data_IF_563195735941
#
_entry.id   IF_563195735941
#
_cell.length_a   1.000
_cell.length_b   1.000
_cell.length_c   1.000
_cell.angle_alpha   90.00
_cell.angle_beta   90.00
_cell.angle_gamma   90.00
#
_symmetry.space_group_name_H-M   'P 1'
#
loop_
_entity.id
_entity.type
_entity.pdbx_description
1 polymer ?
#
# COMPACT_ATOMS: atom_id res chain seq x y z
N UNK A 1 13.93 10.89 12.64
CA UNK A 1 13.05 10.11 11.44
C UNK A 1 11.66 10.67 11.58
N UNK A 2 11.20 10.39 10.54
CA UNK A 2 10.07 10.68 10.50
C UNK A 2 9.24 10.08 10.93
N UNK A 3 8.37 10.51 11.57
CA UNK A 3 6.83 8.87 12.64
C UNK A 3 6.42 8.02 10.77
N UNK A 4 6.70 6.71 11.52
CA UNK A 4 6.03 5.27 10.50
C UNK A 4 4.78 4.87 11.67
N UNK A 5 3.75 4.40 10.42
CA UNK A 5 2.41 3.66 10.66
C UNK A 5 3.15 2.19 10.95
N UNK A 6 2.65 1.52 12.05
CA UNK A 6 3.31 0.38 12.70
C UNK A 6 1.38 -0.32 13.49
N UNK A 7 2.10 -1.62 13.18
CA UNK A 7 0.36 -2.45 13.88
C UNK A 7 1.30 -3.92 14.58
N UNK A 8 0.29 -4.85 14.97
CA UNK A 8 0.82 -5.91 15.99
C UNK A 8 -0.07 -6.84 15.68
N UNK A 9 -1.09 -6.77 14.54
CA UNK A 9 -1.85 -8.24 14.36
C UNK A 9 -1.36 -8.64 13.09
N UNK A 10 -0.91 -10.09 13.29
CA UNK A 10 -0.18 -10.59 11.96
C UNK A 10 -1.42 -11.32 11.68
N UNK A 11 -2.80 -11.41 11.71
CA UNK A 11 -3.57 -11.84 10.86
C UNK A 11 -4.00 -11.33 9.70
N UNK A 12 -4.46 -11.83 8.80
CA UNK A 12 -4.99 -11.45 7.35
C UNK A 12 -6.39 -11.79 7.24
N UNK A 13 -7.20 -10.62 7.82
CA UNK A 13 -8.58 -11.02 7.02
C UNK A 13 -8.74 -10.52 5.48
N UNK A 14 -9.60 -11.51 4.97
CA UNK A 14 -9.56 -11.28 3.52
C UNK A 14 -10.86 -10.26 3.69
N UNK A 15 -12.00 -10.59 4.55
CA UNK A 15 -13.20 -9.32 4.70
C UNK A 15 -12.81 -7.70 4.72
N UNK A 16 -11.05 -7.52 4.85
CA UNK A 16 -10.56 -5.96 5.54
C UNK A 16 -9.02 -6.18 5.16
N UNK A 17 -9.20 -5.69 4.07
CA UNK A 17 -7.72 -4.77 3.42
C UNK A 17 -7.51 -4.19 4.10
N UNK A 18 -6.15 -3.58 4.42
CA UNK A 18 -5.39 -2.89 5.15
C UNK A 18 -5.03 -0.97 4.59
N UNK A 19 -5.27 -1.31 2.91
CA UNK A 19 -5.13 -0.07 2.40
C UNK A 19 -6.22 -0.24 1.12
N UNK A 20 -6.73 0.88 0.80
CA UNK A 20 -7.72 1.11 -0.31
C UNK A 20 -6.83 1.66 -1.47
N UNK A 21 -6.69 1.50 -2.79
CA UNK A 21 -5.88 2.41 -3.64
C UNK A 21 -6.78 2.72 -4.76
N UNK A 22 -6.57 4.19 -4.61
CA UNK A 22 -7.01 4.56 -5.82
C UNK A 22 -6.64 5.58 -6.60
N UNK A 23 -7.33 5.22 -8.13
CA UNK A 23 -6.81 6.40 -9.10
C UNK A 23 -7.70 7.57 -9.18
N UNK A 24 -6.59 8.33 -9.44
CA UNK A 24 -7.40 9.89 -9.59
C UNK A 24 -7.88 10.41 -11.14
N UNK A 25 -8.55 10.64 -11.01
CA UNK A 25 -9.76 11.08 -12.41
C UNK A 25 -9.39 12.39 -13.27
N UNK A 26 -9.63 12.51 -14.35
CA UNK A 26 -9.22 13.91 -14.86
C UNK A 26 -10.09 15.17 -14.31
N UNK A 27 -11.65 14.64 -13.76
CA UNK A 27 -12.37 15.67 -13.09
C UNK A 27 -12.13 15.42 -11.54
N UNK A 28 -11.14 14.91 -11.18
CA UNK A 28 -10.73 14.62 -9.36
C UNK A 28 -11.48 13.89 -8.56
N UNK A 29 -12.29 13.15 -9.61
CA UNK A 29 -12.61 12.27 -8.86
C UNK A 29 -11.96 10.94 -8.51
N UNK A 30 -11.92 9.74 -7.65
CA UNK A 30 -11.41 9.04 -7.41
C UNK A 30 -12.27 7.56 -7.54
N UNK A 31 -11.49 6.92 -8.53
CA UNK A 31 -11.98 5.12 -8.23
C UNK A 31 -10.90 4.32 -7.83
N UNK A 32 -11.85 3.46 -6.48
CA UNK A 32 -10.95 2.51 -6.68
C UNK A 32 -10.71 1.31 -7.56
N UNK A 33 -9.23 0.79 -7.33
CA UNK A 33 -9.04 0.14 -8.70
C UNK A 33 -8.39 -1.26 -7.88
N UNK A 34 -7.60 -0.79 -6.57
CA UNK A 34 -7.05 -2.63 -6.04
C UNK A 34 -7.11 -1.91 -4.55
N UNK A 35 -6.70 -3.32 -3.88
CA UNK A 35 -6.60 -2.90 -2.60
C UNK A 35 -5.10 -3.84 -1.98
N UNK A 36 -4.52 -3.67 -0.93
CA UNK A 36 -3.80 -4.12 -0.69
C UNK A 36 -3.51 -4.64 1.14
N UNK A 37 -3.37 -6.01 1.13
CA UNK A 37 -3.24 -6.89 2.23
C UNK A 37 -1.82 -6.29 2.75
N UNK A 38 -1.55 -6.05 4.04
CA UNK A 38 -0.31 -6.00 4.48
C UNK A 38 -0.45 -6.34 6.02
N UNK A 39 0.52 -7.33 6.18
CA UNK A 39 1.08 -7.20 7.62
C UNK A 39 2.26 -7.07 7.97
N UNK A 40 2.96 -6.36 9.63
CA UNK A 40 4.21 -5.76 9.61
C UNK A 40 5.02 -7.19 9.85
N UNK A 41 6.47 -6.88 9.36
CA UNK A 41 7.38 -7.96 9.08
C UNK A 41 7.57 -7.85 10.69
N UNK A 42 7.78 -7.25 11.86
CA UNK A 42 8.16 -7.39 12.88
C UNK A 42 7.43 -8.56 13.94
N UNK A 43 5.78 -8.68 13.61
CA UNK A 43 5.21 -8.82 14.55
C UNK A 43 4.61 -10.52 13.64
N UNK A 44 4.90 -10.62 12.40
CA UNK A 44 4.73 -11.78 11.36
C UNK A 44 5.68 -12.46 11.37
N UNK A 45 6.75 -12.01 12.05
CA UNK A 45 8.57 -12.86 12.11
C UNK A 45 8.04 -13.14 13.26
N UNK A 46 7.78 -12.65 14.04
CA UNK A 46 7.74 -13.28 15.75
C UNK A 46 6.77 -14.63 15.56
N UNK A 47 5.44 -14.72 15.06
CA UNK A 47 4.29 -15.79 14.80
C UNK A 47 4.81 -16.86 13.72
N UNK A 48 5.31 -16.41 12.86
CA UNK A 48 5.36 -17.34 11.67
C UNK A 48 7.02 -18.23 11.46
N UNK A 49 7.72 -16.98 12.37
CA UNK A 49 9.31 -17.35 11.36
C UNK A 49 9.93 -16.16 10.80
N UNK A 50 11.08 -15.99 11.40
CA UNK A 50 11.59 -14.79 10.40
C UNK A 50 12.48 -15.10 8.80
N UNK A 51 11.97 -14.29 8.12
CA UNK A 51 12.44 -14.12 6.58
C UNK A 51 10.87 -15.41 6.18
N UNK A 52 9.92 -15.92 6.52
CA UNK A 52 8.83 -16.81 6.11
C UNK A 52 7.98 -15.87 5.52
N UNK A 53 7.74 -14.90 4.78
CA UNK A 53 6.78 -14.87 4.32
C UNK A 53 5.43 -14.73 4.18
N UNK A 54 4.09 -14.35 4.19
CA UNK A 54 3.10 -14.74 3.98
C UNK A 54 2.45 -15.29 2.82
N UNK A 55 1.82 -15.98 2.31
CA UNK A 55 1.36 -16.66 0.98
C UNK A 55 -0.37 -16.31 0.95
N UNK A 56 -0.76 -15.86 -0.39
CA UNK A 56 -2.06 -16.77 -0.64
C UNK A 56 -1.99 -17.85 -2.11
N UNK A 57 -2.37 -18.66 -1.32
CA UNK A 57 -2.12 -20.18 -2.77
C UNK A 57 -0.92 -20.09 -2.75
N UNK A 58 0.02 -20.06 -3.96
CA UNK A 58 1.37 -20.06 -4.20
C UNK A 58 2.35 -18.92 -4.85
N UNK A 59 1.29 -17.94 -4.10
CA UNK A 59 1.42 -16.40 -4.27
C UNK A 59 2.43 -15.73 -2.59
N UNK A 60 3.15 -15.36 -2.88
CA UNK A 60 4.00 -14.71 -2.07
C UNK A 60 3.90 -12.99 -1.88
N UNK A 61 3.68 -12.87 -0.43
CA UNK A 61 3.52 -11.11 -0.51
C UNK A 61 4.97 -10.87 -0.41
N UNK A 62 5.26 -9.54 -1.48
CA UNK A 62 6.68 -8.65 -1.31
C UNK A 62 6.51 -8.12 0.14
N UNK A 63 8.14 -7.69 0.05
CA UNK A 63 8.75 -7.31 1.32
C UNK A 63 8.98 -5.69 0.93
N UNK A 64 8.46 -4.68 1.64
CA UNK A 64 8.08 -3.21 1.24
C UNK A 64 8.99 -2.69 2.70
N UNK A 65 10.44 -2.00 2.31
CA UNK A 65 10.81 -1.49 3.38
C UNK A 65 11.65 -0.08 2.42
N UNK A 66 12.36 1.00 3.19
CA UNK A 66 12.69 1.61 2.73
C UNK A 66 14.44 1.38 2.32
N UNK A 67 14.60 1.60 1.67
CA UNK A 67 16.70 1.77 0.86
C UNK A 67 17.11 3.02 1.42
N UNK A 68 17.79 2.97 2.67
CA UNK A 68 18.66 3.68 2.84
C UNK A 68 19.67 4.53 2.12
N UNK A 69 19.86 4.25 0.86
CA UNK A 69 20.79 4.73 -0.39
C UNK A 69 19.62 5.44 -1.10
N UNK A 70 18.36 5.73 -1.45
CA UNK A 70 17.85 6.29 -1.89
C UNK A 70 16.68 7.58 -0.76
N UNK A 71 16.39 8.25 -1.91
CA UNK A 71 15.49 10.03 -1.31
C UNK A 71 14.08 9.45 -1.03
N UNK A 72 13.43 8.04 -1.85
CA UNK A 72 12.53 8.30 -1.86
C UNK A 72 12.00 7.19 -0.48
N UNK A 73 10.15 7.12 -0.50
CA UNK A 73 9.81 6.61 0.97
C UNK A 73 8.90 5.56 0.15
N UNK A 74 10.06 4.17 -0.36
CA UNK A 74 9.67 2.92 -0.80
C UNK A 74 8.42 2.15 -0.13
N UNK A 75 8.52 2.24 1.62
CA UNK A 75 7.50 1.51 2.16
C UNK A 75 6.59 2.59 2.51
N UNK A 76 5.98 3.43 2.34
CA UNK A 76 4.96 4.55 2.06
C UNK A 76 4.52 5.05 3.40
N UNK A 77 5.39 5.62 4.39
CA UNK A 77 5.56 5.76 5.53
C UNK A 77 5.16 4.53 6.78
N UNK A 78 4.98 3.26 6.05
CA UNK A 78 4.25 1.73 6.95
C UNK A 78 6.59 1.74 7.35
N UNK A 79 6.35 1.06 8.65
CA UNK A 79 7.31 0.44 9.53
C UNK A 79 7.38 -0.96 7.97
N UNK A 80 8.94 -1.21 7.90
CA UNK A 80 8.75 -3.24 7.35
C UNK A 80 8.07 -4.03 7.23
N UNK A 81 7.28 -4.68 6.01
CA UNK A 81 5.72 -5.30 5.80
C UNK A 81 6.06 -6.31 4.69
N UNK A 82 5.26 -6.80 5.09
CA UNK A 82 4.71 -7.86 3.78
C UNK A 82 3.57 -7.51 3.06
N UNK A 83 3.83 -7.57 2.29
CA UNK A 83 2.38 -6.99 1.26
C UNK A 83 1.98 -7.92 -0.20
N UNK A 84 0.38 -7.96 -0.03
CA UNK A 84 0.02 -8.56 -1.33
C UNK A 84 -1.10 -7.76 -2.13
N UNK A 85 -0.61 -6.87 -3.26
CA UNK A 85 -1.13 -6.09 -3.75
C UNK A 85 -2.58 -6.57 -4.78
N UNK A 86 -3.35 -6.09 -4.62
CA UNK A 86 -4.83 -7.31 -5.64
C UNK A 86 -5.52 -5.90 -6.31
N UNK A 87 -5.44 -6.26 -7.81
CA UNK A 87 -6.32 -5.36 -8.64
C UNK A 87 -7.58 -6.11 -9.00
N UNK A 88 -8.57 -5.48 -7.90
CA UNK A 88 -9.57 -5.91 -8.14
C UNK A 88 -10.85 -5.05 -8.74
N UNK A 89 -10.35 -4.09 -8.99
CA UNK A 89 -11.63 -3.26 -9.70
C UNK A 89 -11.18 -2.54 -11.37
N UNK A 90 -9.84 -3.32 -11.23
CA UNK A 90 -9.35 -2.90 -12.84
C UNK A 90 -8.45 -3.88 -13.49
N UNK A 91 -8.62 -4.42 -14.50
CA UNK A 91 -8.02 -5.47 -15.33
C UNK A 91 -6.57 -5.17 -15.60
N UNK A 92 -5.68 -6.28 -14.81
CA UNK A 92 -4.15 -5.42 -15.11
C UNK A 92 -3.45 -6.72 -15.93
N UNK A 93 -2.98 -6.33 -17.34
CA UNK A 93 -2.29 -7.63 -18.12
C UNK A 93 -1.15 -8.07 -17.82
N UNK A 94 -0.22 -7.55 -16.81
CA UNK A 94 0.86 -8.20 -15.68
C UNK A 94 0.49 -8.83 -14.73
N UNK A 95 -0.91 -9.18 -14.67
CA UNK A 95 -1.24 -10.41 -13.65
C UNK A 95 -2.29 -9.38 -12.56
N UNK A 96 -2.97 -9.92 -11.85
CA UNK A 96 -3.83 -9.40 -10.36
C UNK A 96 -3.15 -9.10 -9.31
N UNK A 97 -1.71 -9.82 -9.21
CA UNK A 97 -1.45 -9.18 -8.16
C UNK A 97 0.46 -8.91 -8.48
N UNK A 98 0.21 -8.61 -9.84
CA UNK A 98 1.18 -7.71 -9.65
C UNK A 98 1.36 -6.36 -9.52
N UNK A 99 2.66 -5.86 -8.69
CA UNK A 99 2.61 -4.32 -8.20
C UNK A 99 2.33 -3.36 -8.79
N UNK A 100 2.11 -3.48 -9.98
CA UNK A 100 2.26 -1.98 -11.31
C UNK A 100 1.59 -2.56 -12.23
N UNK A 101 0.46 -1.90 -12.64
CA UNK A 101 -0.40 -2.03 -13.69
C UNK A 101 0.09 -0.94 -14.86
N UNK A 102 0.45 -1.44 -16.03
CA UNK A 102 0.73 -0.54 -17.21
C UNK A 102 -0.60 0.33 -17.81
N UNK A 103 -1.99 -0.32 -17.45
CA UNK A 103 -3.10 0.70 -18.19
C UNK A 103 -3.63 1.70 -16.88
N UNK A 104 -3.09 1.76 -16.13
CA UNK A 104 -3.13 3.14 -14.89
C UNK A 104 -2.18 3.98 -14.84
N UNK A 105 -2.52 5.04 -14.91
CA UNK A 105 -1.64 6.28 -14.99
C UNK A 105 -1.69 7.12 -14.12
N UNK A 106 -0.29 8.14 -13.66
CA UNK A 106 -0.61 9.11 -12.33
C UNK A 106 -0.98 10.34 -13.29
N UNK A 107 -1.32 10.55 -14.57
CA UNK A 107 -1.03 11.51 -15.06
C UNK A 107 -2.42 12.76 -14.45
N UNK A 108 -3.34 12.62 -14.27
CA UNK A 108 -4.33 12.92 -12.92
C UNK A 108 -4.06 13.53 -11.62
N UNK A 109 -3.08 12.54 -11.36
CA UNK A 109 -2.43 12.67 -9.68
C UNK A 109 -2.14 14.45 -9.39
N UNK A 110 -2.82 15.02 -8.63
CA UNK A 110 -2.43 16.25 -8.41
C UNK A 110 -0.90 16.39 -7.23
N UNK A 111 -0.23 16.97 -7.34
CA UNK A 111 0.85 17.26 -6.51
C UNK A 111 -0.20 17.27 -4.94
N UNK A 112 0.52 16.46 -3.96
CA UNK A 112 0.11 16.89 -2.49
C UNK A 112 -0.09 18.06 -1.88
N UNK A 113 -1.73 18.31 -1.68
CA UNK A 113 -2.07 19.33 -1.31
C UNK A 113 -0.82 19.98 0.15
N UNK A 114 -0.23 20.85 -0.08
CA UNK A 114 0.52 21.79 1.23
C UNK A 114 0.09 21.49 2.25
N UNK A 115 0.59 20.81 3.29
CA UNK A 115 0.34 20.21 4.77
C UNK A 115 -0.51 21.20 5.84
N UNK A 116 -0.44 22.43 5.39
CA UNK A 116 -0.34 23.53 6.01
C UNK A 116 -1.91 23.65 5.51
N UNK A 117 -2.70 23.40 4.43
CA UNK A 117 -4.11 24.12 4.03
C UNK A 117 -5.21 23.43 4.40
N UNK A 118 -4.88 23.03 5.58
CA UNK A 118 -6.88 22.77 6.58
C UNK A 118 -7.36 24.43 6.47
N UNK A 119 -8.25 24.45 6.01
CA UNK A 119 -9.55 25.37 6.00
C UNK A 119 -9.54 26.05 7.34
N UNK A 120 -9.36 27.25 7.48
CA UNK A 120 -10.12 27.76 8.69
C UNK A 120 -11.82 27.87 8.60
N UNK A 121 -12.47 26.84 9.30
CA UNK A 121 -13.72 27.11 9.38
C UNK A 121 -13.90 28.34 10.24
N UNK A 122 -14.34 29.26 9.57
CA UNK A 122 -14.88 31.02 9.99
C UNK A 122 -16.32 30.39 9.97
N UNK A 123 -16.44 30.92 11.84
CA UNK A 123 -17.55 31.60 12.49
C UNK A 123 -17.77 33.11 11.82
#
# INVERSE_FOLDING_TARGET
TEPRLTGADPAIDWAKPEVLVYEPQADGSLTLVAVEYLVFQAPWDAAAGAGVAPKFHDVAFTVMADDPATEIDEAHAFEPHYELHVWTERDNPTGMFAEFNPAVSCAAAQPPADPGAHGGHGE
#
